data_IF_362066708317
#
_entry.id   IF_362066708317
#
_cell.length_a   1.000
_cell.length_b   1.000
_cell.length_c   1.000
_cell.angle_alpha   90.00
_cell.angle_beta   90.00
_cell.angle_gamma   90.00
#
_symmetry.space_group_name_H-M   'P 1'
#
loop_
_entity.id
_entity.type
_entity.pdbx_description
1 polymer ?
#
# COMPACT_ATOMS: atom_id res chain seq x y z
N UNK A 1 -7.52 -5.66 -0.36
CA UNK A 1 -7.67 -4.45 0.22
C UNK A 1 -8.30 -4.65 1.54
N UNK A 2 -7.59 -4.10 2.58
CA UNK A 2 -8.77 -3.69 3.97
C UNK A 2 -9.36 -2.68 3.67
N UNK A 3 -11.00 -3.25 3.38
CA UNK A 3 -11.88 -1.97 3.45
C UNK A 3 -12.30 -2.18 5.18
N UNK A 4 -12.32 -2.49 5.98
CA UNK A 4 -12.17 -1.99 7.61
C UNK A 4 -11.21 -1.43 8.07
N UNK A 5 -10.12 -1.40 7.95
CA UNK A 5 -9.33 -0.36 8.13
C UNK A 5 -9.09 0.69 7.28
N UNK A 6 -9.61 0.66 6.07
CA UNK A 6 -9.77 1.90 5.40
C UNK A 6 -10.80 2.86 5.95
N UNK A 7 -12.15 2.47 6.13
CA UNK A 7 -12.96 2.74 7.01
C UNK A 7 -12.79 3.29 8.74
N UNK A 8 -11.89 2.42 9.67
CA UNK A 8 -10.73 2.63 10.64
C UNK A 8 -10.23 3.89 10.35
N UNK A 9 -9.52 4.50 9.09
CA UNK A 9 -8.52 4.73 9.19
C UNK A 9 -8.45 6.54 9.53
N UNK A 10 -7.79 7.20 10.44
CA UNK A 10 -8.42 8.83 10.74
C UNK A 10 -7.23 9.51 9.99
N UNK A 11 -6.08 9.08 10.12
CA UNK A 11 -5.30 10.55 9.48
C UNK A 11 -5.58 10.24 7.95
N UNK A 12 -4.52 11.22 7.88
CA UNK A 12 -4.47 12.03 6.32
C UNK A 12 -5.12 10.39 5.24
N UNK A 13 -6.00 10.83 4.54
CA UNK A 13 -6.51 9.81 3.39
C UNK A 13 -5.43 10.13 2.13
N UNK A 14 -4.90 10.80 1.83
CA UNK A 14 -4.45 11.22 0.52
C UNK A 14 -3.00 11.12 1.07
N UNK A 15 -2.33 10.98 1.89
CA UNK A 15 -0.93 10.96 2.22
C UNK A 15 -0.84 9.17 1.76
N UNK A 16 -1.87 8.41 2.65
CA UNK A 16 -1.62 6.75 2.68
C UNK A 16 -1.82 6.39 1.04
N UNK A 17 -2.96 7.28 0.11
CA UNK A 17 -3.10 7.15 -1.20
C UNK A 17 -2.09 7.27 -1.76
N UNK A 18 -1.04 8.32 -1.49
CA UNK A 18 0.63 8.45 -2.38
C UNK A 18 1.53 7.78 -1.77
N UNK A 19 1.08 7.07 -0.53
CA UNK A 19 2.42 5.80 -0.11
C UNK A 19 1.97 4.62 -0.70
N UNK A 20 0.71 4.28 -0.63
CA UNK A 20 0.03 3.08 -1.73
C UNK A 20 0.42 3.53 -2.59
N UNK A 21 0.36 4.11 -3.22
CA UNK A 21 0.94 4.29 -5.57
C UNK A 21 2.34 4.09 -5.20
N UNK A 22 3.45 4.61 -4.08
CA UNK A 22 4.54 4.70 -4.04
C UNK A 22 5.30 3.16 -3.68
N UNK A 23 4.85 2.52 -2.99
CA UNK A 23 5.15 1.34 -2.58
C UNK A 23 4.34 -0.03 -4.02
N UNK A 24 3.59 0.57 -4.34
CA UNK A 24 2.68 -0.37 -5.60
C UNK A 24 4.24 -0.20 -6.87
N UNK A 25 4.78 0.86 -6.85
CA UNK A 25 5.74 1.46 -7.79
C UNK A 25 6.56 0.95 -7.74
N UNK A 26 7.64 0.69 -6.10
CA UNK A 26 8.62 -0.11 -5.97
C UNK A 26 8.60 -1.64 -5.87
N UNK A 27 7.39 -2.04 -5.44
CA UNK A 27 7.35 -3.54 -5.78
C UNK A 27 7.27 -4.08 -7.31
N UNK A 28 7.06 -2.99 -7.91
CA UNK A 28 6.74 -3.41 -9.52
C UNK A 28 8.24 -3.14 -10.06
N UNK A 29 9.11 -2.41 -9.39
CA UNK A 29 10.33 -2.36 -9.80
C UNK A 29 10.76 -2.96 -9.79
N UNK A 30 11.26 -3.70 -8.65
CA UNK A 30 11.73 -5.15 -8.30
C UNK A 30 11.15 -6.60 -8.48
N UNK A 31 9.94 -6.52 -9.16
CA UNK A 31 9.35 -7.63 -9.33
C UNK A 31 8.91 -8.58 -8.59
N UNK A 32 8.31 -8.17 -7.19
CA UNK A 32 8.23 -8.93 -6.05
C UNK A 32 7.13 -9.62 -6.33
N UNK A 33 7.76 -11.51 -5.72
CA UNK A 33 6.73 -12.41 -6.53
C UNK A 33 5.38 -12.17 -5.92
N UNK A 34 5.54 -11.73 -4.82
CA UNK A 34 3.83 -11.31 -3.94
C UNK A 34 3.02 -10.54 -5.22
N UNK A 35 3.09 -9.96 -5.85
CA UNK A 35 1.99 -9.02 -6.84
C UNK A 35 1.34 -10.17 -8.09
N UNK A 36 2.42 -11.46 -8.30
CA UNK A 36 1.41 -12.24 -9.17
C UNK A 36 1.27 -13.93 -7.72
N UNK A 37 1.57 -13.79 -6.52
CA UNK A 37 0.09 -14.22 -5.58
C UNK A 37 -0.81 -13.50 -5.15
N UNK A 38 -0.71 -12.29 -5.62
CA UNK A 38 -1.76 -11.75 -5.52
C UNK A 38 -2.82 -10.93 -6.14
N UNK A 39 -2.52 -11.64 -8.14
CA UNK A 39 -3.39 -12.09 -8.92
C UNK A 39 -3.13 -10.36 -9.65
N UNK A 40 -1.71 -9.78 -9.54
CA UNK A 40 -1.35 -8.52 -10.01
C UNK A 40 -1.94 -7.53 -9.50
N UNK A 41 -3.01 -7.49 -8.12
CA UNK A 41 -3.42 -6.37 -7.85
C UNK A 41 -2.57 -5.14 -6.67
N UNK A 42 -1.82 -4.81 -7.44
CA UNK A 42 -0.42 -4.74 -6.63
C UNK A 42 -0.86 -3.32 -6.06
N UNK A 43 -1.89 -2.36 -6.35
CA UNK A 43 -1.65 -1.15 -5.71
C UNK A 43 -2.70 -1.75 -4.03
N UNK A 44 -3.69 -2.69 -4.36
CA UNK A 44 -4.42 -3.65 -3.76
C UNK A 44 -3.96 -3.96 -2.55
N UNK A 45 -2.65 -4.78 -2.81
CA UNK A 45 -1.53 -5.22 -1.57
C UNK A 45 -0.50 -4.68 -0.72
N UNK A 46 -0.13 -3.26 -2.17
CA UNK A 46 0.60 -2.20 -1.38
C UNK A 46 -0.50 -1.40 -0.42
N UNK A 47 -1.38 -1.20 -0.64
CA UNK A 47 -2.22 -0.49 0.84
C UNK A 47 -2.80 -1.49 1.70
N UNK A 48 -2.54 -2.74 1.42
CA UNK A 48 -2.88 -3.76 2.61
C UNK A 48 -1.52 -3.42 3.26
N UNK A 49 -0.51 -3.92 2.64
CA UNK A 49 0.77 -3.66 3.74
C UNK A 49 0.98 -2.21 4.67
N UNK A 50 0.32 -1.04 3.85
CA UNK A 50 0.21 0.06 4.97
C UNK A 50 -0.65 0.00 5.96
N UNK A 51 -1.99 -0.35 5.85
CA UNK A 51 -2.95 -0.40 6.87
C UNK A 51 -2.48 -1.81 7.71
N UNK A 52 -1.95 -2.70 7.34
CA UNK A 52 -1.65 -3.45 8.69
C UNK A 52 0.38 -3.49 9.09
N UNK A 53 0.15 -2.11 8.67
CA UNK A 53 1.50 -1.69 8.90
C UNK A 53 2.65 -3.07 8.74
N UNK A 54 2.59 -3.67 7.85
CA UNK A 54 3.95 -4.48 7.65
C UNK A 54 5.35 -3.48 6.84
N UNK A 55 4.41 -2.29 6.40
CA UNK A 55 5.48 -1.64 5.97
C UNK A 55 4.80 -0.32 6.29
N UNK A 56 5.61 0.33 6.43
CA UNK A 56 5.36 2.13 6.99
C UNK A 56 5.77 3.16 6.18
N UNK A 57 5.55 4.58 6.17
CA UNK A 57 5.75 5.42 4.88
C UNK A 57 6.36 6.96 5.74
N UNK A 58 6.82 7.40 5.14
CA UNK A 58 7.31 8.72 5.79
C UNK A 58 7.46 10.05 4.46
N UNK A 59 6.42 10.96 4.16
CA UNK A 59 6.15 11.85 3.26
C UNK A 59 7.67 12.83 3.97
N UNK A 60 8.95 12.67 3.39
CA UNK A 60 9.68 14.14 3.51
C UNK A 60 8.92 15.19 2.91
N UNK A 61 9.09 16.01 3.70
CA UNK A 61 8.92 17.83 2.85
C UNK A 61 10.13 18.28 2.01
#
# INVERSE_FOLDING_TARGET
FPLEQLVKFTDNIYEITVAANRRAYQMSMVKDPLIEENHDKVVSLAAKQLFTQEVTYRIAE
#
